data_IF_644668194743
#
_entry.id   IF_644668194743
#
_cell.length_a   1.000
_cell.length_b   1.000
_cell.length_c   1.000
_cell.angle_alpha   90.00
_cell.angle_beta   90.00
_cell.angle_gamma   90.00
#
_symmetry.space_group_name_H-M   'P 1'
#
loop_
_entity.id
_entity.type
_entity.pdbx_description
1 polymer ?
#
# COMPACT_ATOMS: atom_id res chain seq x y z
N UNK A 1 -7.65 -2.86 2.40
CA UNK A 1 -8.23 -1.52 3.26
C UNK A 1 -9.68 -2.16 3.02
N UNK A 2 -10.20 -1.21 1.80
CA UNK A 2 -11.99 -0.74 1.54
C UNK A 2 -12.82 -2.27 1.78
N UNK A 3 -12.62 -3.10 1.06
CA UNK A 3 -12.86 -4.78 1.62
C UNK A 3 -12.91 -5.47 3.07
N UNK A 4 -11.57 -5.14 3.41
CA UNK A 4 -11.14 -5.93 4.57
C UNK A 4 -12.30 -5.54 6.08
N UNK A 5 -12.34 -3.95 5.62
CA UNK A 5 -13.28 -3.08 6.32
C UNK A 5 -14.48 -3.36 6.42
N UNK A 6 -14.83 -3.66 5.44
CA UNK A 6 -16.36 -3.84 4.98
C UNK A 6 -16.76 -5.38 4.63
N UNK A 7 -16.08 -6.16 4.95
CA UNK A 7 -16.40 -7.60 5.23
C UNK A 7 -16.44 -7.37 7.59
N UNK A 8 -15.25 -7.11 7.86
CA UNK A 8 -15.30 -6.80 9.17
C UNK A 8 -16.43 -6.21 9.58
N UNK A 9 -16.92 -5.30 8.83
CA UNK A 9 -18.53 -4.58 9.61
C UNK A 9 -19.88 -5.28 9.43
N UNK A 10 -19.38 -6.13 8.42
CA UNK A 10 -20.78 -7.04 8.09
C UNK A 10 -20.98 -7.91 8.90
N UNK A 11 -19.65 -8.55 9.56
CA UNK A 11 -20.04 -9.52 10.06
C UNK A 11 -19.76 -9.05 11.90
N UNK A 12 -19.59 -7.84 11.85
CA UNK A 12 -19.39 -7.74 13.49
C UNK A 12 -18.27 -7.77 14.22
N UNK A 13 -17.27 -7.90 13.14
CA UNK A 13 -16.13 -7.72 14.03
C UNK A 13 -15.19 -6.75 14.23
N UNK A 14 -14.23 -6.69 14.91
CA UNK A 14 -13.53 -5.09 15.12
C UNK A 14 -12.36 -5.47 13.77
N UNK A 15 -12.43 -3.66 13.26
CA UNK A 15 -11.83 -3.64 11.76
C UNK A 15 -10.39 -3.54 12.14
N UNK A 16 -9.52 -4.14 12.87
CA UNK A 16 -8.00 -3.78 12.84
C UNK A 16 -7.39 -4.66 11.80
N UNK A 17 -7.76 -5.44 11.32
CA UNK A 17 -7.25 -6.17 9.77
C UNK A 17 -6.86 -5.14 8.73
N UNK A 18 -8.11 -3.98 8.70
CA UNK A 18 -7.88 -3.18 7.46
C UNK A 18 -6.82 -2.01 8.00
N UNK A 19 -6.39 -1.88 9.51
CA UNK A 19 -5.93 -0.70 10.25
C UNK A 19 -4.45 -1.45 9.61
N UNK A 20 -4.32 -2.66 10.19
CA UNK A 20 -2.84 -3.58 10.08
C UNK A 20 -2.30 -3.43 8.09
N UNK A 21 -2.90 -3.97 7.86
CA UNK A 21 -3.10 -3.68 5.74
C UNK A 21 -2.91 -2.28 5.58
N UNK A 22 -2.97 -1.25 6.07
CA UNK A 22 -2.43 0.05 5.45
C UNK A 22 -0.94 0.26 6.10
N UNK A 23 -0.15 0.15 6.31
CA UNK A 23 1.31 -0.15 6.62
C UNK A 23 1.98 -0.98 5.71
N UNK A 24 1.56 -1.65 4.81
CA UNK A 24 1.91 -2.40 3.43
C UNK A 24 1.63 -1.79 2.38
N UNK A 25 0.43 -0.89 2.90
CA UNK A 25 -0.61 0.26 1.40
C UNK A 25 0.65 1.34 1.30
N UNK A 26 1.16 1.81 2.64
CA UNK A 26 2.01 3.21 2.80
C UNK A 26 3.00 3.07 2.34
N UNK A 27 3.51 1.80 2.73
CA UNK A 27 5.26 1.19 1.99
C UNK A 27 5.45 1.07 0.45
N UNK A 28 3.92 0.51 0.16
CA UNK A 28 4.11 0.78 -1.58
C UNK A 28 3.75 1.83 -2.40
N UNK A 29 3.02 2.84 -1.74
CA UNK A 29 2.71 4.25 -1.82
C UNK A 29 3.48 5.10 -1.70
N UNK A 30 4.80 4.67 -0.76
CA UNK A 30 5.87 5.40 -0.85
C UNK A 30 6.80 5.34 -1.99
N UNK A 31 7.05 3.95 -2.19
CA UNK A 31 7.86 3.45 -2.82
C UNK A 31 8.04 4.01 -4.80
N UNK A 32 7.01 3.26 -4.61
CA UNK A 32 6.47 3.37 -6.36
C UNK A 32 5.82 4.71 -6.75
N UNK A 33 4.87 5.90 -5.93
CA UNK A 33 4.35 6.67 -5.98
C UNK A 33 5.20 8.55 -5.41
N UNK A 34 4.77 8.43 -4.06
CA UNK A 34 5.72 9.66 -3.49
C UNK A 34 7.00 9.85 -4.15
N UNK A 35 8.05 9.05 -3.63
CA UNK A 35 9.57 8.55 -4.55
C UNK A 35 9.60 9.30 -5.95
N UNK A 36 8.80 8.50 -6.67
CA UNK A 36 9.21 8.70 -8.27
C UNK A 36 8.74 10.34 -8.62
N UNK A 37 7.76 10.97 -8.00
CA UNK A 37 6.79 12.14 -7.73
C UNK A 37 8.10 13.14 -7.34
N UNK A 38 8.68 12.76 -6.27
CA UNK A 38 9.66 13.60 -5.81
C UNK A 38 10.85 13.75 -6.26
N UNK A 39 11.16 12.61 -7.72
CA UNK A 39 12.46 13.08 -8.06
C UNK A 39 11.66 13.38 -9.71
N UNK A 40 10.88 13.19 -10.03
CA UNK A 40 10.05 14.50 -10.99
C UNK A 40 10.43 12.80 -12.30
N UNK A 41 10.12 11.81 -11.86
CA UNK A 41 10.28 10.39 -13.05
C UNK A 41 9.78 9.51 -12.37
N UNK A 42 9.10 8.44 -12.92
CA UNK A 42 8.59 7.42 -12.53
C UNK A 42 10.06 6.40 -12.96
N UNK A 43 11.03 6.52 -13.52
CA UNK A 43 11.67 6.00 -14.00
C UNK A 43 12.22 5.58 -12.69
N UNK A 44 12.64 6.43 -11.52
CA UNK A 44 13.48 6.38 -10.87
C UNK A 44 12.90 5.29 -9.45
N UNK A 45 11.48 5.08 -9.87
CA UNK A 45 10.89 4.27 -8.96
C UNK A 45 11.31 2.79 -8.59
N UNK A 46 10.63 1.65 -7.24
CA UNK A 46 11.08 1.03 -7.36
C UNK A 46 10.52 0.04 -8.62
N UNK A 47 11.95 -1.00 -9.04
CA UNK A 47 11.32 -1.64 -10.03
C UNK A 47 10.42 -2.70 -9.39
N UNK A 48 9.62 -3.45 -10.58
CA UNK A 48 8.58 -4.90 -9.95
C UNK A 48 9.65 -6.17 -10.89
N UNK A 49 10.77 -6.36 -10.11
CA UNK A 49 11.34 -7.66 -9.95
C UNK A 49 12.52 -8.15 -9.26
N UNK A 50 12.88 -9.12 -8.97
CA UNK A 50 13.52 -9.44 -7.90
C UNK A 50 14.45 -9.02 -7.86
N UNK A 51 15.59 -8.80 -8.95
CA UNK A 51 17.08 -8.11 -9.36
C UNK A 51 16.84 -6.71 -9.10
N UNK A 52 15.74 -6.24 -9.13
CA UNK A 52 15.57 -4.42 -9.10
C UNK A 52 15.16 -4.26 -7.69
N UNK A 53 14.79 -4.76 -7.30
CA UNK A 53 13.97 -4.42 -5.51
C UNK A 53 15.01 -4.60 -4.47
#
# INVERSE_FOLDING_TARGET
>A
MGHEWELSFRLGMRPWIAVAYSAPVVAATAVFLIYPIGQGSFSDGMPLGISGT
#
